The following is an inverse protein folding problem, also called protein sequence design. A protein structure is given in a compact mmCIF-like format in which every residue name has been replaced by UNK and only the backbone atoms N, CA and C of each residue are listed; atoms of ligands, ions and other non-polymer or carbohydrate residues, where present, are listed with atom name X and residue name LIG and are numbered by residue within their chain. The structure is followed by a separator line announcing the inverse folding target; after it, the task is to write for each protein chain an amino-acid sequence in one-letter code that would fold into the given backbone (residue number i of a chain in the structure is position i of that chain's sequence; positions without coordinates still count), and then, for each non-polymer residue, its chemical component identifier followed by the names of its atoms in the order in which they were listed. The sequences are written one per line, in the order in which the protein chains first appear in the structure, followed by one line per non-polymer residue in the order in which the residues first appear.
data_IF_668042649034
#
_entry.id   IF_668042649034
#
_cell.length_a   1.000
_cell.length_b   1.000
_cell.length_c   1.000
_cell.angle_alpha   90.00
_cell.angle_beta   90.00
_cell.angle_gamma   90.00
#
_symmetry.space_group_name_H-M   'P 1'
#
loop_
_entity.id
_entity.type
_entity.pdbx_description
1 polymer ?
#
# COMPACT_ATOMS: atom_id res chain seq x y z
N UNK A 1 0.05 -17.49 30.84
CA UNK A 1 0.70 -16.73 29.98
C UNK A 1 -0.02 -15.33 30.26
N UNK A 2 0.34 -14.01 30.65
CA UNK A 2 -0.41 -13.15 30.52
C UNK A 2 -1.30 -12.93 28.90
N UNK A 3 -2.51 -12.31 29.29
CA UNK A 3 -2.98 -12.09 27.85
C UNK A 3 -3.20 -10.68 27.51
N UNK A 4 -3.08 -10.15 26.04
CA UNK A 4 -2.64 -8.93 25.93
C UNK A 4 -3.31 -7.53 26.23
N UNK A 5 -3.21 -6.53 26.85
CA UNK A 5 -3.64 -5.54 27.81
C UNK A 5 -5.32 -5.45 26.73
N UNK A 6 -6.15 -4.68 27.35
CA UNK A 6 -7.03 -4.29 26.20
C UNK A 6 -7.24 -3.15 25.39
N UNK A 7 -6.25 -2.40 25.70
CA UNK A 7 -5.92 -1.00 25.39
C UNK A 7 -4.86 -1.59 24.02
N UNK A 8 -4.24 -2.46 24.12
CA UNK A 8 -3.54 -2.71 22.56
C UNK A 8 -4.80 -3.21 21.63
N UNK A 9 -5.89 -3.63 21.97
CA UNK A 9 -7.17 -3.63 20.41
C UNK A 9 -7.59 -2.71 19.92
N UNK A 10 -8.11 -2.94 18.50
CA UNK A 10 -8.40 -1.63 18.00
C UNK A 10 -9.81 -1.91 17.61
N UNK A 11 -10.62 -0.80 16.91
CA UNK A 11 -11.54 -0.69 15.64
C UNK A 11 -11.64 -1.02 14.77
N UNK A 12 -10.48 -1.58 13.98
CA UNK A 12 -9.75 -1.92 13.20
C UNK A 12 -10.51 -3.04 12.38
N UNK A 13 -11.40 -3.39 11.43
CA UNK A 13 -11.82 -4.80 10.67
C UNK A 13 -10.85 -5.63 10.44
N UNK A 14 -9.77 -5.46 10.08
CA UNK A 14 -8.81 -6.39 9.39
C UNK A 14 -7.96 -6.36 10.47
N UNK A 15 -7.47 -5.23 11.60
CA UNK A 15 -5.98 -5.60 12.59
C UNK A 15 -7.11 -5.63 13.79
N UNK A 16 -7.22 -7.00 14.45
CA UNK A 16 -7.57 -6.44 15.89
C UNK A 16 -6.96 -5.74 17.07
N UNK A 17 -5.30 -6.27 16.61
CA UNK A 17 -4.23 -5.30 17.40
C UNK A 17 -3.04 -4.40 16.96
N UNK A 18 -3.35 -3.22 17.46
CA UNK A 18 -1.99 -2.31 16.80
C UNK A 18 -1.30 -2.99 16.15
N UNK A 19 -0.19 -3.96 17.15
CA UNK A 19 0.58 -4.69 16.50
C UNK A 19 0.90 -5.05 15.00
N UNK A 20 -0.35 -5.69 15.01
CA UNK A 20 -0.61 -6.65 14.33
C UNK A 20 -0.17 -5.01 12.36
N UNK A 21 -1.17 -4.32 12.94
CA UNK A 21 -1.28 -3.15 11.71
C UNK A 21 0.25 -2.64 11.69
N UNK A 22 0.93 -2.46 12.86
CA UNK A 22 2.48 -1.72 12.82
C UNK A 22 3.15 -2.98 11.35
N UNK A 23 3.11 -3.83 12.34
CA UNK A 23 4.10 -5.16 10.88
C UNK A 23 3.22 -5.02 9.70
N UNK A 24 1.93 -5.19 9.58
CA UNK A 24 2.02 -4.55 8.00
C UNK A 24 2.31 -3.35 7.98
N UNK A 25 1.95 -2.86 8.07
CA UNK A 25 2.75 -1.64 7.51
C UNK A 25 4.10 -1.44 7.46
N UNK A 26 4.72 -1.95 7.96
CA UNK A 26 6.30 -1.79 8.25
C UNK A 26 6.95 -2.74 7.01
N UNK A 27 5.89 -4.34 6.83
CA UNK A 27 6.23 -4.95 5.26
C UNK A 27 5.95 -4.48 4.33
N UNK A 28 4.90 -2.87 3.76
CA UNK A 28 4.57 -2.65 3.34
C UNK A 28 5.27 -1.67 2.62
N UNK A 29 5.98 -0.78 3.67
CA UNK A 29 7.06 0.04 3.28
C UNK A 29 8.21 -0.11 2.97
N UNK A 30 8.69 -2.02 3.83
CA UNK A 30 9.93 -2.74 3.30
C UNK A 30 9.87 -2.87 1.48
N UNK A 31 8.62 -3.70 0.93
CA UNK A 31 8.42 -3.37 -0.28
C UNK A 31 8.52 -2.36 -1.39
N UNK A 32 7.98 -1.11 -1.02
CA UNK A 32 8.52 0.19 -1.59
C UNK A 32 9.70 0.44 -1.69
N UNK A 33 10.96 -0.48 -0.83
CA UNK A 33 12.72 -0.32 -0.96
C UNK A 33 12.84 -1.50 -2.65
N UNK A 34 12.12 -2.45 -2.85
CA UNK A 34 12.41 -2.92 -4.15
C UNK A 34 12.01 -1.92 -5.56
N UNK A 35 11.64 -0.84 -5.73
CA UNK A 35 11.08 -0.12 -6.37
C UNK A 35 12.36 0.70 -7.10
N UNK A 36 12.80 0.31 -7.95
CA UNK A 36 13.62 1.36 -9.06
C UNK A 36 13.67 3.29 -8.66
N UNK A 37 12.65 3.23 -8.38
CA UNK A 37 12.18 4.89 -8.20
C UNK A 37 11.50 4.84 -7.72
N UNK A 38 11.54 5.64 -6.43
CA UNK A 38 10.22 5.32 -5.12
C UNK A 38 8.81 6.21 -5.71
N UNK A 39 7.84 5.15 -5.96
CA UNK A 39 6.33 6.11 -6.24
C UNK A 39 5.85 6.89 -5.33
N UNK A 40 5.51 8.49 -5.63
CA UNK A 40 4.71 9.26 -4.90
C UNK A 40 3.65 8.35 -4.17
N UNK A 41 3.28 8.26 -3.12
CA UNK A 41 2.04 8.24 -2.54
C UNK A 41 1.56 8.95 -1.81
N UNK A 42 -0.22 8.32 -2.97
CA UNK A 42 -1.46 9.58 -2.14
C UNK A 42 -2.67 8.97 -1.81
N UNK A 43 -3.27 9.70 -1.58
CA UNK A 43 -4.72 9.39 -0.90
C UNK A 43 -5.85 9.94 -1.62
N UNK A 44 -7.05 8.99 -2.05
CA UNK A 44 -7.64 9.60 -2.43
C UNK A 44 -9.04 9.39 -1.99
N UNK A 45 -9.75 10.20 -1.45
CA UNK A 45 -10.95 10.61 -0.93
C UNK A 45 -12.21 9.95 -2.19
N UNK A 46 -12.96 8.81 -1.97
CA UNK A 46 -14.22 8.26 -2.46
C UNK A 46 -15.38 8.14 -1.35
N UNK A 47 -16.39 7.55 -2.00
CA UNK A 47 -17.65 7.53 -1.36
C UNK A 47 -17.57 6.33 -0.61
N UNK A 48 -16.41 5.38 -0.59
CA UNK A 48 -16.55 4.07 0.44
C UNK A 48 -15.01 4.03 1.44
N UNK A 49 -14.44 5.56 1.39
CA UNK A 49 -13.21 5.96 2.14
C UNK A 49 -12.12 6.51 1.67
N UNK A 50 -10.82 6.37 1.66
CA UNK A 50 -9.39 6.45 1.49
C UNK A 50 -8.99 5.92 0.47
N UNK A 51 -8.88 5.80 -0.56
CA UNK A 51 -7.68 4.62 -1.22
C UNK A 51 -7.02 5.34 -1.56
N UNK A 52 -5.87 4.34 -0.89
CA UNK A 52 -4.19 4.27 -1.09
C UNK A 52 -3.39 4.21 -2.22
N UNK A 53 -3.34 5.51 -2.73
CA UNK A 53 -2.22 4.93 -4.29
C UNK A 53 -1.30 5.29 -4.57
N UNK A 54 -0.56 4.17 -5.72
CA UNK A 54 0.97 4.52 -5.85
C UNK A 54 0.75 5.26 -7.58
N UNK A 55 1.66 6.45 -7.40
CA UNK A 55 1.99 7.30 -8.49
C UNK A 55 3.43 7.08 -9.06
N UNK A 56 3.23 6.66 -10.49
CA UNK A 56 4.44 7.08 -11.23
C UNK A 56 4.95 6.87 -12.76
N UNK A 57 5.82 7.99 -13.19
CA UNK A 57 5.39 8.06 -14.59
C UNK A 57 5.38 9.45 -15.02
N UNK A 58 5.19 9.83 -16.01
CA UNK A 58 5.08 11.03 -17.09
C UNK A 58 3.57 11.84 -16.94
N UNK A 59 3.06 13.13 -16.48
CA UNK A 59 1.94 13.34 -16.42
C UNK A 59 1.31 13.84 -18.04
N UNK A 60 2.34 14.02 -18.81
CA UNK A 60 1.79 14.37 -20.17
C UNK A 60 1.82 13.33 -21.15
N UNK A 61 2.10 11.92 -20.11
CA UNK A 61 1.26 10.88 -20.65
C UNK A 61 0.17 9.91 -20.72
N UNK A 62 -0.16 9.08 -21.64
CA UNK A 62 -1.17 8.09 -21.46
C UNK A 62 -1.48 7.75 -19.71
N UNK A 63 -2.49 7.83 -19.32
CA UNK A 63 -2.59 7.31 -18.04
C UNK A 63 -3.05 5.86 -17.99
N UNK A 64 -1.89 5.15 -17.44
CA UNK A 64 -2.49 3.59 -16.90
C UNK A 64 -2.54 3.00 -15.65
N UNK A 65 -4.31 2.56 -15.20
CA UNK A 65 -4.34 1.87 -13.96
C UNK A 65 -4.13 0.51 -13.46
N UNK A 66 -3.25 -0.04 -12.56
CA UNK A 66 -3.07 -1.11 -12.20
C UNK A 66 -4.08 -1.19 -10.80
N UNK A 67 -4.64 -2.62 -10.93
CA UNK A 67 -5.18 -3.18 -9.99
C UNK A 67 -4.40 -4.30 -8.99
N UNK A 68 -4.54 -4.24 -8.30
CA UNK A 68 -3.66 -5.59 -7.83
C UNK A 68 -4.58 -6.92 -7.65
N UNK A 69 -3.58 -8.18 -7.32
CA UNK A 69 -4.32 -9.04 -6.95
C UNK A 69 -4.57 -9.48 -5.51
N UNK A 70 -5.38 -9.89 -5.25
CA UNK A 70 -6.20 -10.32 -3.98
C UNK A 70 -4.59 -10.70 -2.74
N UNK A 71 -4.47 -10.15 -1.31
CA UNK A 71 -3.82 -9.94 -0.61
C UNK A 71 -2.45 -9.88 -0.77
N UNK A 72 -1.79 -8.83 -1.93
CA UNK A 72 -0.80 -8.64 -2.42
C UNK A 72 -0.32 -7.38 -2.32
N UNK A 73 -1.60 -6.18 -2.35
CA UNK A 73 -1.44 -5.34 -2.37
C UNK A 73 -0.45 -4.26 -3.75
N UNK A 74 -0.49 -3.18 -3.42
CA UNK A 74 -0.05 -2.55 -4.54
C UNK A 74 1.58 -2.63 -5.16
N UNK A 75 2.04 -2.93 -4.06
CA UNK A 75 3.51 -2.82 -3.73
C UNK A 75 4.38 -4.37 -4.85
N UNK A 76 3.19 -5.21 -5.31
CA UNK A 76 3.68 -6.36 -5.98
C UNK A 76 4.20 -5.71 -7.36
N UNK A 77 3.74 -4.64 -7.85
CA UNK A 77 3.98 -4.27 -9.16
C UNK A 77 5.57 -3.41 -9.51
N UNK A 78 6.54 -3.32 -8.11
CA UNK A 78 7.72 -3.20 -7.79
C UNK A 78 8.39 -3.92 -9.36
N UNK A 79 8.56 -5.23 -9.96
CA UNK A 79 9.05 -5.41 -10.88
C UNK A 79 8.61 -4.87 -12.12
N UNK A 80 7.34 -4.41 -12.53
CA UNK A 80 6.73 -3.89 -14.08
C UNK A 80 7.20 -2.69 -14.11
N UNK A 81 6.90 -2.10 -12.60
CA UNK A 81 6.83 -0.27 -13.01
C UNK A 81 7.53 0.56 -13.57
N UNK A 82 9.02 -0.02 -13.58
CA UNK A 82 10.07 0.73 -14.33
C UNK A 82 9.80 0.79 -15.73
N UNK A 83 9.26 -0.05 -16.79
CA UNK A 83 8.72 -0.26 -17.98
C UNK A 83 7.46 0.72 -18.05
N UNK A 84 6.62 0.03 -17.09
CA UNK A 84 5.13 1.03 -17.56
C UNK A 84 5.21 2.34 -17.69
N UNK A 85 5.90 2.78 -16.15
CA UNK A 85 6.03 3.96 -16.14
C UNK A 85 6.62 4.78 -17.78
N UNK A 86 7.20 4.33 -18.31
CA UNK A 86 7.99 5.25 -19.78
C UNK A 86 7.09 4.91 -21.03
N UNK A 87 6.07 4.52 -20.94
CA UNK A 87 5.14 4.18 -21.88
C UNK A 87 4.46 5.40 -21.69
#
# INVERSE_FOLDING_TARGET
MSGIPREERTRDYLFHYKNQKQRYIDSYNKTLGLFKARPQEIDVATRFGRAHVLCQGDLDKPVLVLLHGMDASSTMWYPNMDAWSKT
#
